data_IF_931297869103
#
_entry.id   IF_931297869103
#
_cell.length_a   1.000
_cell.length_b   1.000
_cell.length_c   1.000
_cell.angle_alpha   90.00
_cell.angle_beta   90.00
_cell.angle_gamma   90.00
#
_symmetry.space_group_name_H-M   'P 1'
#
loop_
_entity.id
_entity.type
_entity.pdbx_description
1 polymer ?
#
# COMPACT_ATOMS: atom_id res chain seq x y z
N UNK A 1 24.42 15.01 -2.53
CA UNK A 1 22.99 14.49 -2.60
C UNK A 1 22.16 14.74 -1.47
N UNK A 2 23.02 14.34 -0.11
CA UNK A 2 22.30 14.24 0.97
C UNK A 2 22.13 15.46 1.89
N UNK A 3 22.12 16.82 0.87
CA UNK A 3 21.64 17.99 1.99
C UNK A 3 19.98 18.24 1.60
N UNK A 4 19.65 18.62 2.87
CA UNK A 4 18.02 18.82 2.72
C UNK A 4 17.84 19.70 1.54
N UNK A 5 18.45 20.95 1.21
CA UNK A 5 17.83 21.71 0.05
C UNK A 5 17.70 20.87 -1.00
N UNK A 6 18.50 19.82 -1.42
CA UNK A 6 18.76 19.38 -2.27
C UNK A 6 17.79 18.06 -2.43
N UNK A 7 17.63 17.16 -1.23
CA UNK A 7 16.72 16.22 -1.32
C UNK A 7 15.03 17.01 -1.30
N UNK A 8 14.91 17.98 -0.51
CA UNK A 8 13.31 18.76 -0.71
C UNK A 8 13.42 18.84 -2.53
N UNK A 9 13.89 19.63 -3.46
CA UNK A 9 14.02 19.97 -4.43
C UNK A 9 13.29 18.61 -5.10
N UNK A 10 14.08 17.35 -4.89
CA UNK A 10 13.78 16.78 -5.87
C UNK A 10 12.77 16.14 -5.55
N UNK A 11 12.12 15.96 -4.13
CA UNK A 11 10.94 15.74 -3.73
C UNK A 11 9.76 16.60 -4.42
N UNK A 12 10.27 17.38 -4.22
CA UNK A 12 9.01 19.07 -5.25
C UNK A 12 9.12 18.44 -6.48
N UNK A 13 10.11 17.85 -7.17
CA UNK A 13 9.81 17.50 -8.47
C UNK A 13 8.92 16.23 -8.97
N UNK A 14 9.16 15.27 -7.95
CA UNK A 14 8.51 14.08 -8.17
C UNK A 14 6.82 14.21 -7.59
N UNK A 15 6.40 15.39 -6.79
CA UNK A 15 5.15 15.56 -6.32
C UNK A 15 4.29 17.07 -6.70
N UNK A 16 5.02 17.73 -7.87
CA UNK A 16 4.31 18.96 -8.29
C UNK A 16 4.30 18.94 -9.68
N UNK A 17 3.18 18.90 -10.15
CA UNK A 17 3.36 19.09 -11.75
C UNK A 17 3.86 20.16 -12.34
N UNK A 18 4.91 20.12 -13.09
CA UNK A 18 5.67 20.87 -14.04
C UNK A 18 4.74 21.80 -14.66
N UNK A 19 5.20 23.28 -15.32
CA UNK A 19 4.37 24.28 -16.08
C UNK A 19 3.83 23.28 -17.16
N UNK A 20 3.11 24.16 -18.05
CA UNK A 20 2.31 23.46 -18.84
C UNK A 20 2.83 24.47 -20.33
N UNK A 21 3.56 25.35 -20.11
CA UNK A 21 4.31 26.31 -21.38
C UNK A 21 5.30 25.52 -21.98
N UNK A 22 6.09 24.27 -21.37
CA UNK A 22 7.06 23.39 -21.79
C UNK A 22 6.56 22.15 -22.80
N UNK A 23 6.95 21.62 -23.91
CA UNK A 23 6.60 20.60 -24.48
C UNK A 23 6.55 19.44 -23.88
N UNK A 24 5.35 18.75 -24.40
CA UNK A 24 4.87 17.55 -23.11
C UNK A 24 5.85 16.17 -22.92
N UNK A 25 7.20 16.45 -24.10
CA UNK A 25 8.08 15.36 -24.32
C UNK A 25 9.22 15.79 -23.19
N UNK A 26 9.48 16.90 -22.90
CA UNK A 26 10.61 17.84 -22.14
C UNK A 26 9.81 17.69 -20.58
N UNK A 27 8.40 17.91 -20.51
CA UNK A 27 7.74 18.54 -19.13
C UNK A 27 7.86 17.50 -17.93
N UNK A 28 8.38 15.97 -18.03
CA UNK A 28 8.42 15.47 -16.97
C UNK A 28 9.96 15.04 -16.72
N UNK A 29 10.77 15.78 -18.24
CA UNK A 29 12.05 14.69 -18.03
C UNK A 29 12.84 15.22 -16.29
N UNK A 30 12.62 16.42 -15.63
CA UNK A 30 13.52 16.81 -13.89
C UNK A 30 12.76 15.93 -13.37
N UNK A 31 11.40 15.72 -13.53
CA UNK A 31 10.88 14.38 -12.23
C UNK A 31 11.22 13.20 -12.62
N UNK A 32 11.51 12.61 -13.67
CA UNK A 32 11.45 11.11 -14.30
C UNK A 32 12.88 11.46 -13.44
N UNK A 33 14.22 12.30 -13.81
CA UNK A 33 15.84 11.96 -13.06
C UNK A 33 15.43 11.90 -12.08
N UNK A 34 14.90 12.78 -10.93
CA UNK A 34 14.47 13.20 -9.53
C UNK A 34 13.89 11.74 -8.78
N UNK A 35 13.36 10.63 -9.30
CA UNK A 35 12.64 9.86 -9.55
C UNK A 35 13.85 8.98 -9.43
N UNK A 36 14.83 8.50 -10.08
CA UNK A 36 15.66 7.72 -10.43
C UNK A 36 16.65 7.69 -9.29
N UNK A 37 16.82 9.06 -9.28
CA UNK A 37 17.71 9.42 -7.85
C UNK A 37 17.33 9.12 -6.74
N UNK A 38 16.28 9.77 -6.37
CA UNK A 38 15.60 8.99 -4.91
C UNK A 38 15.60 7.67 -5.19
N UNK A 39 15.43 6.65 -6.27
CA UNK A 39 14.55 5.24 -6.03
C UNK A 39 16.09 4.56 -5.83
N UNK A 40 17.63 5.18 -5.98
CA UNK A 40 18.38 4.67 -6.68
C UNK A 40 19.23 3.84 -5.63
N UNK A 41 19.91 3.29 -5.54
CA UNK A 41 20.39 1.70 -4.60
C UNK A 41 21.29 2.45 -3.63
N UNK A 42 20.89 3.23 -2.96
CA UNK A 42 21.98 4.60 -2.09
C UNK A 42 20.95 4.32 -0.79
N UNK A 43 21.72 3.47 0.05
CA UNK A 43 20.79 3.64 1.74
C UNK A 43 21.05 4.88 2.87
N UNK A 44 22.16 5.28 2.27
CA UNK A 44 22.80 6.73 2.75
C UNK A 44 21.47 7.77 2.41
N UNK A 45 20.75 8.26 1.15
CA UNK A 45 19.60 8.23 0.34
C UNK A 45 18.07 8.40 1.43
N UNK A 46 17.88 7.27 1.37
CA UNK A 46 16.63 6.58 2.18
C UNK A 46 16.96 7.20 3.72
N UNK A 47 18.52 7.12 4.32
CA UNK A 47 18.33 7.37 5.76
C UNK A 47 18.11 9.52 5.49
N UNK A 48 19.00 9.78 4.58
CA UNK A 48 18.71 11.70 4.77
C UNK A 48 17.22 12.02 4.50
N UNK A 49 16.25 11.13 4.03
CA UNK A 49 15.47 11.45 3.28
C UNK A 49 14.05 11.38 4.86
N UNK A 50 14.70 10.40 5.37
CA UNK A 50 13.46 10.20 6.79
C UNK A 50 14.51 10.68 8.11
N UNK A 51 15.39 11.56 7.40
CA UNK A 51 16.79 12.25 9.01
C UNK A 51 15.03 13.96 9.28
N UNK A 52 15.04 14.25 8.15
CA UNK A 52 13.97 15.62 8.34
C UNK A 52 12.25 15.50 7.92
N UNK A 53 11.68 15.56 9.05
CA UNK A 53 10.44 15.27 9.22
C UNK A 53 9.39 16.06 7.92
N UNK A 54 10.23 17.47 7.59
CA UNK A 54 9.02 17.87 6.35
C UNK A 54 9.99 18.02 5.29
N UNK A 55 10.66 17.05 5.11
CA UNK A 55 11.02 16.31 3.54
C UNK A 55 9.97 14.84 3.53
N UNK A 56 9.99 14.27 4.61
CA UNK A 56 8.88 13.15 4.87
C UNK A 56 7.24 13.65 4.57
N UNK A 57 7.11 14.84 5.16
CA UNK A 57 5.70 15.39 5.12
C UNK A 57 5.65 16.11 3.77
N UNK A 58 6.39 16.54 2.94
CA UNK A 58 6.36 17.24 1.61
C UNK A 58 5.77 16.06 0.60
N UNK A 59 7.08 15.06 0.63
CA UNK A 59 6.28 13.66 0.31
C UNK A 59 4.79 12.92 0.28
N UNK A 60 4.66 12.94 1.37
CA UNK A 60 3.21 12.68 1.85
C UNK A 60 2.12 13.89 1.79
N UNK A 61 2.32 14.97 1.48
CA UNK A 61 1.36 16.01 1.28
C UNK A 61 1.33 15.95 -0.42
N UNK A 62 1.78 15.13 -1.37
CA UNK A 62 1.14 14.57 -2.33
C UNK A 62 -0.17 13.73 -2.49
N UNK A 63 -0.12 12.96 -1.73
CA UNK A 63 -1.70 11.73 -1.47
C UNK A 63 -2.74 12.59 -0.53
N UNK A 64 -2.38 13.90 0.35
CA UNK A 64 -3.16 14.47 0.79
C UNK A 64 -4.39 15.55 -0.22
N UNK A 65 -3.66 15.53 -1.42
CA UNK A 65 -4.05 16.22 -2.79
C UNK A 65 -5.64 15.63 -2.98
N UNK A 66 -7.10 16.53 -3.61
CA UNK A 66 -7.54 15.54 -3.87
C UNK A 66 -7.69 15.09 -5.09
N UNK A 67 -8.25 14.00 -5.23
CA UNK A 67 -8.16 13.06 -6.45
C UNK A 67 -8.71 13.57 -8.00
N UNK A 68 -8.28 13.64 -9.38
CA UNK A 68 -7.51 12.74 -9.37
C UNK A 68 -6.03 13.44 -9.40
N UNK A 69 -4.83 12.72 -8.91
CA UNK A 69 -3.66 13.00 -8.96
C UNK A 69 -2.66 12.58 -10.51
N UNK A 70 -1.73 13.13 -11.04
CA UNK A 70 -0.94 12.38 -12.39
C UNK A 70 -0.86 11.37 -11.91
N UNK A 71 -1.28 10.72 -12.93
CA UNK A 71 -0.58 9.20 -12.59
C UNK A 71 0.88 8.78 -12.70
N UNK A 72 1.18 9.79 -13.68
CA UNK A 72 2.99 9.52 -13.78
C UNK A 72 3.55 9.49 -12.44
N UNK A 73 3.32 11.12 -11.77
CA UNK A 73 3.79 11.36 -10.02
C UNK A 73 3.25 10.83 -9.20
N UNK A 74 1.91 9.80 -9.14
CA UNK A 74 1.70 8.97 -8.50
C UNK A 74 2.87 7.78 -8.41
N UNK A 75 3.19 7.54 -9.68
CA UNK A 75 4.14 6.48 -9.68
C UNK A 75 5.32 6.62 -8.94
N UNK A 76 5.65 7.71 -9.48
CA UNK A 76 7.26 8.24 -8.88
C UNK A 76 6.84 8.06 -7.22
N UNK A 77 5.77 8.83 -6.61
CA UNK A 77 5.31 9.03 -5.41
C UNK A 77 5.64 7.77 -4.60
N UNK A 78 4.99 6.92 -5.77
CA UNK A 78 5.10 5.11 -5.06
C UNK A 78 6.12 4.76 -5.05
N UNK A 79 7.04 4.66 -5.93
CA UNK A 79 7.96 4.02 -6.10
C UNK A 79 8.89 4.90 -4.82
N UNK A 80 8.90 5.99 -4.51
CA UNK A 80 9.76 6.44 -3.86
C UNK A 80 9.40 5.86 -2.18
N UNK A 81 8.54 5.66 -2.25
CA UNK A 81 7.61 5.46 -0.98
C UNK A 81 7.91 3.92 -0.62
N UNK A 82 7.66 3.57 -1.72
CA UNK A 82 8.34 1.75 -1.77
C UNK A 82 9.61 1.73 -1.51
N UNK A 83 10.35 2.10 -1.64
CA UNK A 83 11.86 2.37 -1.53
C UNK A 83 12.74 2.96 -0.15
N UNK A 84 11.83 3.07 0.66
CA UNK A 84 12.24 3.35 1.86
C UNK A 84 11.39 2.58 2.90
N UNK A 85 10.93 1.20 2.09
CA UNK A 85 10.26 -0.23 2.98
C UNK A 85 10.85 -0.77 2.50
N UNK A 86 11.87 -0.96 1.73
CA UNK A 86 12.71 -1.86 1.02
C UNK A 86 13.90 -2.27 1.58
N UNK A 87 13.80 -3.42 1.97
CA UNK A 87 15.32 -3.81 2.43
C UNK A 87 16.13 -3.98 1.02
N UNK A 88 17.57 -2.80 1.45
CA UNK A 88 18.33 -3.47 0.39
C UNK A 88 19.38 -4.84 0.62
N UNK A 89 20.35 -5.33 -0.75
CA UNK A 89 21.08 -6.52 -0.26
C UNK A 89 22.00 -6.26 0.49
N UNK A 90 22.43 -5.27 0.51
CA UNK A 90 23.85 -4.54 0.99
C UNK A 90 23.82 -3.61 1.88
N UNK A 91 22.50 -3.23 2.69
CA UNK A 91 22.08 -2.26 3.49
C UNK A 91 22.20 -2.95 5.17
N UNK A 92 22.97 -2.26 5.80
CA UNK A 92 22.72 -2.62 7.12
C UNK A 92 21.50 -2.66 7.95
N UNK A 93 21.93 -3.85 8.94
CA UNK A 93 20.07 -4.02 9.12
C UNK A 93 19.75 -3.29 10.34
N UNK A 94 20.79 -2.05 11.20
CA UNK A 94 20.06 -1.33 12.08
C UNK A 94 20.01 -0.17 11.04
N UNK A 95 20.31 0.27 9.47
CA UNK A 95 20.29 1.35 9.30
C UNK A 95 18.61 0.74 8.91
N UNK A 96 18.12 -0.38 8.04
CA UNK A 96 16.88 -0.23 7.30
C UNK A 96 15.84 -0.41 8.73
N UNK A 97 16.47 -0.54 9.73
CA UNK A 97 15.47 -1.18 11.00
C UNK A 97 15.59 0.49 11.37
N UNK A 98 16.39 1.53 11.56
CA UNK A 98 15.62 2.89 11.85
C UNK A 98 15.01 3.40 10.97
N UNK A 99 15.39 3.21 9.34
CA UNK A 99 14.60 4.10 8.17
C UNK A 99 12.71 3.10 8.32
N UNK A 100 12.78 2.05 8.53
CA UNK A 100 11.80 1.88 8.78
C UNK A 100 10.49 2.18 9.68
N UNK A 101 11.30 2.27 10.92
CA UNK A 101 10.87 2.76 12.12
C UNK A 101 10.09 4.29 11.62
N UNK A 102 10.93 4.89 11.40
CA UNK A 102 10.74 6.09 11.08
C UNK A 102 9.74 6.66 10.20
N UNK A 103 9.82 5.73 9.16
CA UNK A 103 8.39 5.67 8.44
C UNK A 103 7.28 5.27 9.02
N UNK A 104 7.20 4.03 9.84
CA UNK A 104 5.76 3.64 10.10
C UNK A 104 5.22 5.01 11.49
N UNK A 105 6.29 5.18 12.17
CA UNK A 105 5.95 6.20 13.20
C UNK A 105 5.31 7.41 12.38
N UNK A 106 5.69 8.07 11.34
CA UNK A 106 5.31 9.16 10.81
C UNK A 106 3.79 9.05 10.33
N UNK A 107 3.74 7.55 9.46
CA UNK A 107 2.36 7.30 8.98
C UNK A 107 1.15 7.17 10.01
N UNK A 108 1.96 6.33 11.39
CA UNK A 108 1.06 5.92 12.84
C UNK A 108 0.47 7.99 13.06
N UNK A 109 1.39 8.55 13.17
CA UNK A 109 0.89 10.39 13.35
C UNK A 109 0.08 10.98 12.68
N UNK A 110 -0.15 10.56 11.61
CA UNK A 110 -0.85 11.35 10.57
C UNK A 110 -2.53 10.64 10.94
N UNK A 111 -3.33 11.34 10.57
CA UNK A 111 -4.87 11.73 11.33
C UNK A 111 -5.78 10.84 10.67
N UNK A 112 -5.78 10.65 9.73
CA UNK A 112 -6.33 9.31 8.79
C UNK A 112 -5.39 8.67 7.43
N UNK A 113 -4.51 7.84 7.80
CA UNK A 113 -3.44 7.65 6.60
C UNK A 113 -4.50 6.99 5.82
N UNK A 114 -4.56 5.92 6.16
CA UNK A 114 -5.89 5.04 5.84
C UNK A 114 -6.86 5.69 4.72
N UNK A 115 -7.53 6.42 5.13
CA UNK A 115 -8.54 7.14 4.26
C UNK A 115 -7.68 7.75 3.45
N UNK A 116 -6.88 8.80 3.77
CA UNK A 116 -6.14 9.40 2.38
C UNK A 116 -5.32 8.70 1.52
N UNK A 117 -4.90 7.55 1.68
CA UNK A 117 -4.20 6.45 0.53
C UNK A 117 -5.65 5.80 0.04
N UNK A 118 -6.66 5.27 0.78
CA UNK A 118 -7.68 4.81 -0.03
C UNK A 118 -8.79 5.81 -0.90
N UNK A 119 -8.71 7.14 -0.33
CA UNK A 119 -9.48 7.85 -1.59
C UNK A 119 -8.86 8.01 -3.07
N UNK A 120 -7.29 7.49 -2.63
CA UNK A 120 -6.88 7.46 -4.77
C UNK A 120 -6.99 5.53 -4.85
N UNK A 121 -8.05 4.94 -4.76
CA UNK A 121 -7.83 3.41 -4.88
C UNK A 121 -8.03 3.18 -6.33
N UNK A 122 -8.47 4.14 -6.74
CA UNK A 122 -8.96 3.62 -8.18
C UNK A 122 -7.59 4.04 -9.15
N UNK A 123 -6.53 4.39 -8.41
CA UNK A 123 -5.14 4.09 -9.61
C UNK A 123 -4.58 2.67 -8.85
N UNK A 124 -4.15 1.42 -9.34
CA UNK A 124 -3.98 0.62 -8.86
C UNK A 124 -2.33 0.42 -8.27
N UNK A 125 -2.14 1.31 -8.61
CA UNK A 125 -0.30 1.65 -7.74
C UNK A 125 -0.85 1.88 -6.49
N UNK A 126 -1.55 2.99 -6.13
CA UNK A 126 -1.66 2.79 -4.67
C UNK A 126 -2.04 1.55 -3.67
N UNK A 127 -2.70 0.83 -4.38
CA UNK A 127 -3.18 -0.63 -3.73
C UNK A 127 -1.96 -1.17 -3.70
N UNK A 128 -1.10 -1.40 -4.85
CA UNK A 128 0.47 -1.78 -4.81
C UNK A 128 0.95 -1.74 -3.70
N UNK A 129 1.36 -0.31 -3.52
CA UNK A 129 2.16 0.19 -2.73
C UNK A 129 1.64 0.32 -1.18
N UNK A 130 0.26 -0.55 -1.12
CA UNK A 130 -0.41 -0.89 0.41
C UNK A 130 0.24 -2.15 0.83
N UNK A 131 0.04 -3.24 -0.20
CA UNK A 131 0.28 -4.76 -0.31
C UNK A 131 1.87 -4.29 -0.22
N UNK A 132 2.29 -3.65 -0.76
CA UNK A 132 3.84 -3.63 -0.68
C UNK A 132 4.71 -3.61 0.67
N UNK A 133 3.73 -2.30 1.37
CA UNK A 133 4.09 -2.29 2.83
C UNK A 133 3.87 -3.02 3.45
N UNK A 134 2.69 -3.83 3.93
CA UNK A 134 2.50 -4.94 4.82
C UNK A 134 2.59 -6.33 4.13
N UNK A 135 3.70 -6.67 3.34
CA UNK A 135 4.05 -7.76 2.72
C UNK A 135 5.74 -7.62 2.67
N UNK A 136 6.16 -6.79 2.62
CA UNK A 136 7.73 -6.49 2.51
C UNK A 136 8.64 -6.11 3.39
N UNK A 137 7.67 -5.84 4.63
CA UNK A 137 8.14 -5.06 6.00
C UNK A 137 8.90 -6.45 6.30
N UNK A 138 10.51 -6.13 6.44
CA UNK A 138 11.40 -7.17 7.45
C UNK A 138 11.46 -7.09 9.06
N UNK A 139 11.47 -8.48 9.63
CA UNK A 139 11.81 -8.02 11.17
C UNK A 139 10.40 -8.37 11.59
N UNK A 140 10.19 -9.43 12.50
CA UNK A 140 9.13 -9.75 13.10
C UNK A 140 7.83 -9.06 13.47
N UNK A 141 8.80 -8.27 14.42
CA UNK A 141 8.51 -7.48 15.60
C UNK A 141 7.68 -6.08 14.94
N UNK A 142 8.53 -5.83 13.79
CA UNK A 142 7.92 -4.54 13.18
C UNK A 142 6.73 -4.82 12.16
N UNK A 143 6.59 -6.48 11.78
CA UNK A 143 5.55 -6.20 10.40
C UNK A 143 4.45 -6.43 11.74
N UNK A 144 4.51 -7.27 12.78
CA UNK A 144 3.42 -7.78 13.96
C UNK A 144 2.32 -6.28 14.57
N UNK A 145 3.70 -5.39 14.67
CA UNK A 145 3.15 -4.28 15.03
C UNK A 145 2.69 -3.33 13.85
N UNK A 146 3.00 -3.19 12.54
CA UNK A 146 2.33 -3.01 11.35
C UNK A 146 0.95 -3.58 11.07
N UNK A 147 0.96 -4.60 10.97
CA UNK A 147 -0.46 -5.77 11.15
C UNK A 147 -1.32 -5.29 12.13
N UNK A 148 -0.72 -5.22 13.41
CA UNK A 148 -1.60 -4.98 14.58
C UNK A 148 -2.75 -3.63 14.61
N UNK A 149 -1.33 -2.71 13.66
CA UNK A 149 -2.16 -0.94 13.58
C UNK A 149 -3.09 -1.48 12.45
N UNK A 150 -2.74 -1.56 11.44
CA UNK A 150 -3.80 -1.51 9.90
C UNK A 150 -5.04 -2.53 10.60
N UNK A 151 -4.80 -3.28 11.31
CA UNK A 151 -6.12 -4.18 12.05
C UNK A 151 -7.06 -3.27 13.05
N UNK A 152 -6.33 -2.39 13.32
CA UNK A 152 -6.36 -1.16 14.49
C UNK A 152 -7.77 -0.05 13.36
N UNK A 153 -7.12 -0.31 12.84
CA UNK A 153 -7.60 0.91 11.84
C UNK A 153 -8.72 0.45 11.13
N UNK A 154 -8.97 -0.83 10.91
CA UNK A 154 -9.77 -1.81 9.96
C UNK A 154 -9.97 -1.65 8.87
N UNK A 155 -8.91 -1.79 8.25
CA UNK A 155 -8.17 -1.86 6.69
C UNK A 155 -8.97 -3.03 5.83
N UNK A 156 -9.49 -3.86 6.87
CA UNK A 156 -10.43 -4.83 5.53
C UNK A 156 -11.64 -4.21 5.82
N UNK A 157 -12.23 -4.16 6.58
CA UNK A 157 -13.65 -3.50 6.63
C UNK A 157 -13.77 -2.42 5.86
N UNK A 158 -12.71 -1.79 5.66
CA UNK A 158 -13.39 -0.09 4.99
C UNK A 158 -12.63 -0.73 3.45
N UNK A 159 -11.72 -1.43 3.36
CA UNK A 159 -11.65 -2.05 1.75
C UNK A 159 -13.31 -2.52 1.30
N UNK A 160 -13.81 -3.53 2.04
CA UNK A 160 -15.49 -4.04 1.90
C UNK A 160 -16.26 -3.19 2.03
N UNK A 161 -16.17 -2.26 2.67
CA UNK A 161 -16.96 -1.01 3.18
C UNK A 161 -17.30 -0.39 1.84
N UNK A 162 -15.58 0.35 1.28
CA UNK A 162 -15.70 0.51 -0.47
C UNK A 162 -16.49 0.18 -1.46
N UNK A 163 -16.28 -1.00 -1.33
CA UNK A 163 -17.26 -2.16 -2.63
C UNK A 163 -18.82 -1.73 -2.60
N UNK A 164 -19.58 -1.62 -1.46
CA UNK A 164 -20.96 -0.87 -1.32
C UNK A 164 -20.83 0.28 -1.82
N UNK A 165 -19.67 1.30 -1.09
CA UNK A 165 -19.97 3.06 -1.74
C UNK A 165 -19.73 3.76 -2.98
N UNK A 166 -18.49 3.00 -3.40
CA UNK A 166 -17.89 3.16 -4.99
C UNK A 166 -18.80 2.53 -6.14
N UNK A 167 -18.95 3.50 -6.95
CA UNK A 167 -19.78 3.14 -8.53
C UNK A 167 -19.02 3.09 -9.55
N UNK A 168 -17.16 2.99 -9.40
CA UNK A 168 -16.43 3.37 -10.43
C UNK A 168 -15.97 1.63 -10.25
N UNK A 169 -15.96 1.20 -11.27
CA UNK A 169 -15.50 0.27 -11.75
C UNK A 169 -14.15 -0.35 -11.71
N UNK A 170 -13.14 0.62 -11.64
CA UNK A 170 -12.12 0.44 -11.43
C UNK A 170 -11.54 0.49 -10.49
N UNK A 171 -12.08 0.85 -9.08
CA UNK A 171 -12.21 0.93 -7.70
C UNK A 171 -12.68 -0.59 -7.19
N UNK A 172 -14.03 -0.72 -7.50
CA UNK A 172 -14.07 -2.12 -7.70
C UNK A 172 -12.92 -3.77 -7.87
N UNK A 173 -12.56 -3.52 -8.88
CA UNK A 173 -11.57 -4.23 -9.71
C UNK A 173 -10.11 -3.89 -8.86
N UNK A 174 -9.84 -2.81 -8.47
CA UNK A 174 -8.46 -2.78 -7.50
C UNK A 174 -8.54 -3.35 -6.09
N UNK A 175 -9.79 -2.95 -5.60
CA UNK A 175 -10.00 -3.32 -4.25
C UNK A 175 -9.94 -5.07 -4.18
N UNK A 176 -10.40 -5.61 -5.13
CA UNK A 176 -10.92 -7.15 -5.22
C UNK A 176 -9.54 -8.09 -5.97
N UNK A 177 -8.69 -7.50 -6.62
CA UNK A 177 -7.16 -7.56 -7.00
C UNK A 177 -6.26 -7.81 -5.68
N UNK A 178 -6.40 -6.32 -5.14
CA UNK A 178 -5.49 -6.60 -3.39
C UNK A 178 -6.01 -7.56 -2.78
N UNK A 179 -7.35 -7.44 -2.27
CA UNK A 179 -7.23 -8.83 -1.18
C UNK A 179 -7.42 -9.97 -1.93
N UNK A 180 -7.34 -10.76 -3.06
CA UNK A 180 -6.94 -11.68 -3.54
C UNK A 180 -6.19 -12.03 -3.63
N UNK A 181 -4.98 -11.30 -3.76
CA UNK A 181 -3.55 -11.00 -3.59
C UNK A 181 -3.11 -11.61 -2.68
N UNK A 182 -3.74 -10.60 -1.17
CA UNK A 182 -3.48 -10.61 0.22
C UNK A 182 -3.14 -11.90 0.51
N UNK A 183 -4.70 -12.59 0.63
CA UNK A 183 -4.94 -13.49 0.89
C UNK A 183 -4.26 -15.01 -0.15
N UNK A 184 -3.66 -14.27 -1.06
CA UNK A 184 -2.53 -15.96 -1.55
C UNK A 184 -1.40 -16.35 -1.35
N UNK A 185 -0.40 -14.48 -1.20
CA UNK A 185 0.58 -14.22 -0.26
C UNK A 185 0.34 -14.43 1.35
N UNK A 186 -0.84 -13.82 1.69
CA UNK A 186 -0.58 -14.11 3.43
C UNK A 186 -1.00 -16.02 3.56
N UNK A 187 -1.47 -16.41 2.94
CA UNK A 187 -1.79 -17.96 2.97
C UNK A 187 -0.16 -18.63 2.66
N UNK A 188 0.60 -18.75 1.81
CA UNK A 188 1.61 -19.14 0.85
C UNK A 188 2.75 -18.97 1.97
N UNK A 189 2.79 -17.83 2.81
CA UNK A 189 3.79 -16.97 4.10
C UNK A 189 3.53 -18.01 5.24
N UNK A 190 1.80 -18.40 5.69
CA UNK A 190 2.13 -19.13 6.85
C UNK A 190 2.31 -20.35 6.35
N UNK A 191 2.61 -20.93 5.37
CA UNK A 191 2.64 -21.81 4.77
C UNK A 191 4.00 -22.29 4.84
N UNK A 192 4.65 -21.64 4.40
CA UNK A 192 6.25 -21.63 4.42
C UNK A 192 6.95 -21.23 5.59
N UNK A 193 6.20 -20.43 6.30
CA UNK A 193 7.12 -20.21 8.29
C UNK A 193 6.00 -20.98 9.18
N UNK A 194 5.69 -22.03 9.27
CA UNK A 194 5.10 -22.86 9.53
C UNK A 194 6.17 -23.48 11.14
N UNK A 195 7.52 -23.21 10.80
CA UNK A 195 8.46 -23.29 12.01
C UNK A 195 8.67 -21.52 12.98
N UNK A 196 8.09 -20.52 12.73
CA UNK A 196 8.19 -19.60 13.62
C UNK A 196 6.56 -19.23 14.50
N UNK A 197 6.84 -20.01 15.30
CA UNK A 197 6.00 -20.35 16.46
C UNK A 197 5.25 -18.76 17.09
N UNK A 198 5.47 -17.92 16.49
CA UNK A 198 4.73 -16.35 17.51
C UNK A 198 4.34 -15.40 16.40
N UNK A 199 4.44 -15.41 15.01
CA UNK A 199 3.93 -14.43 13.65
C UNK A 199 2.03 -14.74 13.67
N UNK A 200 1.21 -14.32 14.11
CA UNK A 200 0.04 -14.25 14.09
C UNK A 200 -0.55 -12.98 12.93
N UNK A 201 -0.85 -12.97 11.66
CA UNK A 201 -1.52 -12.35 9.98
C UNK A 201 -2.72 -11.92 11.08
N UNK A 202 -2.87 -11.12 11.83
CA UNK A 202 -3.86 -10.65 12.36
C UNK A 202 -5.28 -10.02 10.86
N UNK A 203 -4.36 -9.42 9.82
CA UNK A 203 -5.60 -8.85 8.54
C UNK A 203 -6.38 -10.50 7.70
N UNK A 204 -4.86 -11.39 7.91
CA UNK A 204 -5.24 -12.33 6.90
C UNK A 204 -6.99 -13.28 8.15
N UNK A 205 -6.63 -13.04 9.39
CA UNK A 205 -7.52 -13.76 10.11
C UNK A 205 -8.81 -12.87 10.55
N UNK A 206 -8.71 -11.94 10.47
CA UNK A 206 -10.02 -10.83 10.05
C UNK A 206 -10.39 -11.20 8.35
N UNK A 207 -9.82 -11.40 7.92
CA UNK A 207 -10.07 -11.55 6.13
C UNK A 207 -11.26 -13.21 6.37
N UNK A 208 -10.25 -14.00 6.31
CA UNK A 208 -11.04 -15.42 6.82
C UNK A 208 -11.83 -15.81 7.89
N UNK A 209 -12.13 -14.71 8.64
CA UNK A 209 -13.85 -14.40 9.71
C UNK A 209 -14.76 -14.65 9.29
N UNK A 210 -15.41 -15.60 9.53
CA UNK A 210 -17.23 -15.50 9.10
C UNK A 210 -17.71 -14.32 9.32
N UNK A 211 -17.60 -13.10 10.07
CA UNK A 211 -17.91 -11.85 10.45
C UNK A 211 -17.90 -11.36 8.92
N UNK A 212 -16.44 -11.62 8.53
CA UNK A 212 -15.78 -10.45 7.41
C UNK A 212 -16.66 -11.03 5.88
N UNK A 213 -16.96 -12.47 6.17
CA UNK A 213 -17.10 -12.84 5.04
C UNK A 213 -19.10 -13.13 4.88
N UNK A 214 -19.29 -12.68 6.05
CA UNK A 214 -21.13 -12.46 6.62
C UNK A 214 -21.06 -10.19 6.11
N UNK A 215 -19.88 -9.87 6.56
CA UNK A 215 -20.04 -8.45 6.02
C UNK A 215 -19.65 -8.03 4.26
N UNK A 216 -19.26 -8.96 3.58
CA UNK A 216 -18.81 -8.68 2.54
C UNK A 216 -20.09 -9.20 1.69
N UNK A 217 -20.97 -10.48 1.81
CA UNK A 217 -21.77 -10.74 1.43
C UNK A 217 -23.12 -9.61 1.50
N UNK A 218 -23.33 -9.28 2.61
CA UNK A 218 -24.19 -7.92 2.80
C UNK A 218 -23.86 -6.91 1.82
N UNK A 219 -22.61 -6.50 1.91
CA UNK A 219 -22.20 -5.48 1.02
C UNK A 219 -22.64 -5.83 -0.53
N UNK A 220 -22.59 -6.76 -1.51
CA UNK A 220 -22.88 -7.05 -2.64
C UNK A 220 -24.13 -7.24 -3.01
N UNK A 221 -24.49 -7.55 -1.60
CA UNK A 221 -26.39 -8.19 -1.81
C UNK A 221 -26.98 -7.18 -1.24
N UNK A 222 -26.53 -5.77 -1.49
CA UNK A 222 -27.52 -5.07 -1.00
C UNK A 222 -28.11 -4.21 -1.95
N UNK A 223 -29.18 -4.63 -1.95
CA UNK A 223 -30.25 -4.39 -3.59
C UNK A 223 -30.06 -2.70 -3.86
N UNK A 224 -29.99 -1.87 -2.66
CA UNK A 224 -29.83 -0.43 -2.86
C UNK A 224 -28.58 0.19 -3.54
N UNK A 225 -27.39 -0.37 -3.44
CA UNK A 225 -26.07 -0.14 -3.74
C UNK A 225 -25.77 -1.22 -5.11
N UNK A 226 -26.32 -2.48 -5.30
CA UNK A 226 -25.87 -3.41 -6.20
C UNK A 226 -25.23 -2.96 -7.61
N UNK A 227 -24.26 -3.30 -8.03
CA UNK A 227 -23.67 -2.64 -9.44
C UNK A 227 -23.22 -4.25 -9.88
N UNK A 228 -22.89 -4.54 -11.10
CA UNK A 228 -22.23 -5.75 -11.42
C UNK A 228 -20.47 -5.65 -11.32
N UNK A 229 -19.55 -4.49 -11.01
CA UNK A 229 -18.88 -4.23 -10.32
C UNK A 229 -18.38 -4.90 -8.81
N UNK A 230 -18.98 -4.80 -8.18
CA UNK A 230 -19.54 -4.91 -6.61
C UNK A 230 -19.56 -6.11 -6.80
N UNK A 231 -20.53 -6.64 -7.14
CA UNK A 231 -21.12 -8.17 -7.43
C UNK A 231 -19.40 -9.19 -7.91
N UNK A 232 -19.19 -8.88 -8.80
CA UNK A 232 -18.14 -9.40 -9.54
C UNK A 232 -16.78 -9.64 -8.54
N UNK A 233 -16.46 -8.31 -7.91
CA UNK A 233 -15.48 -7.80 -7.00
C UNK A 233 -15.42 -9.02 -5.80
N UNK A 234 -16.82 -8.96 -5.21
CA UNK A 234 -17.57 -9.53 -4.10
C UNK A 234 -16.90 -11.58 -4.78
N UNK A 235 -17.73 -11.58 -5.19
CA UNK A 235 -17.58 -12.78 -5.47
C UNK A 235 -15.91 -13.69 -5.83
N UNK A 236 -15.82 -12.64 -6.72
CA UNK A 236 -13.93 -12.91 -7.09
C UNK A 236 -12.96 -13.10 -5.40
N UNK A 237 -13.36 -12.09 -4.42
CA UNK A 237 -12.94 -12.08 -3.06
C UNK A 237 -13.31 -13.79 -2.78
N UNK A 238 -14.61 -13.99 -2.50
CA UNK A 238 -15.00 -15.12 -2.12
C UNK A 238 -14.47 -16.17 -2.48
N UNK A 239 -14.63 -16.35 -3.67
CA UNK A 239 -13.98 -17.61 -4.76
C UNK A 239 -12.47 -17.61 -4.04
N UNK A 240 -11.45 -16.91 -3.86
CA UNK A 240 -10.26 -16.78 -3.40
C UNK A 240 -10.22 -17.39 -1.83
N UNK A 241 -11.39 -16.82 -1.07
CA UNK A 241 -11.22 -17.57 0.54
C UNK A 241 -11.48 -18.47 0.43
N UNK A 242 -12.58 -19.60 -0.54
CA UNK A 242 -12.82 -21.28 -0.78
C UNK A 242 -11.88 -21.95 -1.38
N UNK A 243 -11.15 -21.05 -2.68
CA UNK A 243 -10.34 -21.71 -3.29
C UNK A 243 -9.26 -22.89 -2.57
N UNK A 244 -9.23 -22.65 -1.28
CA UNK A 244 -8.13 -23.55 -0.29
C UNK A 244 -9.02 -24.57 0.12
N UNK A 245 -10.04 -24.68 0.83
CA UNK A 245 -11.07 -25.79 1.13
C UNK A 245 -11.08 -27.01 -0.08
N UNK A 246 -11.12 -26.84 -1.00
CA UNK A 246 -11.32 -28.15 -2.07
C UNK A 246 -9.53 -28.37 -2.61
N UNK A 247 -8.40 -27.66 -1.75
CA UNK A 247 -6.85 -27.98 -1.73
C UNK A 247 -6.82 -29.16 -0.93
N UNK A 248 -7.61 -29.07 0.04
CA UNK A 248 -7.66 -30.14 1.53
C UNK A 248 -8.38 -31.32 1.02
N UNK A 249 -9.32 -31.25 0.47
CA UNK A 249 -10.45 -32.45 0.18
C UNK A 249 -9.76 -33.50 -0.45
N UNK A 250 -8.90 -33.55 -1.56
CA UNK A 250 -8.00 -34.20 -2.20
C UNK A 250 -6.54 -34.99 -1.70
N UNK A 251 -6.62 -34.40 -0.63
CA UNK A 251 -5.11 -35.53 0.19
C UNK A 251 -5.24 -36.15 1.42
N UNK A 252 -6.58 -35.92 1.90
CA UNK A 252 -7.04 -36.90 2.94
C UNK A 252 -7.80 -38.27 2.38
#
# INVERSE_FOLDING_TARGET
LNRPDILEELVTLITTEPPTDVAESERFKHSNLACEILTSDLPSLNQSLVADPAILQKLYSFLEQKPPLNPLLMSFFCKTFGMLIARKQHQDWFAYQYVCITVLDFIKSRTDFLGTMLQHMGTPVIMDLLLYIIMHIQGPELRQNLLEWFNQQNLIERLIGALGQEQDREKHENISQFLVEYIREGRRKRQSEKEEVNQVDLLLETLEDAKTTELLLRTILDAEHQNDGNIVAGITIILALIEYLTTFECVS
#
